data_IF_636395161478
#
_entry.id   IF_636395161478
#
_cell.length_a   1.000
_cell.length_b   1.000
_cell.length_c   1.000
_cell.angle_alpha   90.00
_cell.angle_beta   90.00
_cell.angle_gamma   90.00
#
_symmetry.space_group_name_H-M   'P 1'
#
loop_
_entity.id
_entity.type
_entity.pdbx_description
1 polymer ?
#
# COMPACT_ATOMS: atom_id res chain seq x y z
N UNK A 1 -3.88 -14.57 8.11
CA UNK A 1 -4.72 -13.37 7.87
C UNK A 1 -4.15 -12.03 9.06
N UNK A 2 -4.03 -11.00 8.92
CA UNK A 2 -3.72 -9.94 9.55
C UNK A 2 -4.70 -8.85 9.15
N UNK A 3 -5.90 -8.34 8.49
CA UNK A 3 -6.72 -7.47 9.00
C UNK A 3 -7.14 -7.13 10.13
N UNK A 4 -7.44 -6.61 10.86
CA UNK A 4 -7.76 -6.10 12.21
C UNK A 4 -6.33 -6.34 13.48
N UNK A 5 -5.12 -6.83 12.74
CA UNK A 5 -4.04 -7.14 13.28
C UNK A 5 -2.95 -5.48 13.43
N UNK A 6 -2.23 -5.71 14.33
CA UNK A 6 -0.92 -4.69 14.22
C UNK A 6 -0.11 -5.06 13.11
N UNK A 7 0.06 -4.22 12.26
CA UNK A 7 1.42 -4.52 11.40
C UNK A 7 2.70 -4.97 11.87
N UNK A 8 3.22 -6.21 11.26
CA UNK A 8 4.69 -6.55 11.59
C UNK A 8 5.48 -5.60 11.48
N UNK A 9 6.05 -5.35 12.82
CA UNK A 9 7.23 -4.26 12.68
C UNK A 9 8.18 -4.64 11.66
N UNK A 10 9.28 -3.92 11.36
CA UNK A 10 10.42 -4.42 10.77
C UNK A 10 11.24 -3.10 10.56
N UNK A 11 12.60 -3.40 11.26
CA UNK A 11 14.08 -2.45 10.86
C UNK A 11 14.47 -2.90 9.40
N UNK A 12 14.96 -2.36 8.56
CA UNK A 12 15.52 -2.90 6.84
C UNK A 12 16.50 -1.91 6.87
N UNK A 13 17.20 -2.86 5.65
CA UNK A 13 18.21 -1.36 4.83
C UNK A 13 16.93 -0.48 3.80
N UNK A 14 16.84 0.24 3.26
CA UNK A 14 16.19 0.61 2.12
C UNK A 14 16.97 1.73 1.37
N UNK A 15 16.32 2.02 0.20
CA UNK A 15 16.78 3.19 -0.82
C UNK A 15 14.98 4.43 -0.35
N UNK A 16 15.88 5.26 -0.09
CA UNK A 16 14.91 6.70 -0.03
C UNK A 16 14.63 7.26 -1.40
N UNK A 17 13.82 8.19 -0.97
CA UNK A 17 13.23 8.45 -2.21
C UNK A 17 13.96 9.73 -2.96
N UNK A 18 14.99 9.88 -2.09
CA UNK A 18 15.86 11.17 -2.71
C UNK A 18 17.33 10.25 -3.33
N UNK A 19 17.38 8.85 -2.92
CA UNK A 19 18.25 7.53 -3.51
C UNK A 19 19.05 7.64 -2.24
N UNK A 20 18.89 8.15 -1.44
CA UNK A 20 19.74 7.68 0.37
C UNK A 20 19.80 6.63 0.15
N UNK A 21 20.89 5.69 0.58
CA UNK A 21 20.82 4.38 1.18
C UNK A 21 20.61 4.25 2.63
N UNK A 22 19.87 3.93 3.01
CA UNK A 22 19.99 4.02 4.83
C UNK A 22 20.13 2.06 5.37
N UNK A 23 20.48 1.84 6.15
CA UNK A 23 20.68 0.72 6.96
C UNK A 23 19.48 0.47 8.11
N UNK A 24 18.70 1.44 8.29
CA UNK A 24 17.43 0.98 9.63
C UNK A 24 16.68 1.77 9.69
N UNK A 25 15.89 1.65 8.46
CA UNK A 25 14.31 1.96 7.94
C UNK A 25 13.59 1.19 8.78
N UNK A 26 12.58 1.63 9.66
CA UNK A 26 11.88 0.86 10.51
C UNK A 26 10.24 1.46 9.61
N UNK A 27 9.67 0.49 10.15
CA UNK A 27 8.25 0.54 9.43
C UNK A 27 7.01 1.62 10.42
N UNK A 28 7.30 1.64 12.00
CA UNK A 28 6.54 2.61 12.57
C UNK A 28 7.30 4.02 12.65
N UNK A 29 8.46 4.26 12.30
CA UNK A 29 8.56 5.49 12.51
C UNK A 29 8.64 6.20 11.27
N UNK A 30 8.29 5.38 10.20
CA UNK A 30 7.67 6.00 8.50
C UNK A 30 6.23 5.96 8.58
N UNK A 31 5.34 5.33 9.60
CA UNK A 31 3.79 5.72 9.27
C UNK A 31 3.65 7.32 9.34
N UNK A 32 2.85 7.36 8.25
CA UNK A 32 3.11 8.78 8.59
C UNK A 32 1.32 9.30 9.11
N UNK A 33 1.15 10.85 9.32
CA UNK A 33 0.46 11.41 10.17
C UNK A 33 -1.18 10.81 10.36
N UNK A 34 -1.79 9.75 9.13
CA UNK A 34 -2.89 8.95 9.59
C UNK A 34 -2.93 7.40 8.73
N UNK A 35 -1.54 7.34 8.91
CA UNK A 35 -1.49 6.20 8.05
C UNK A 35 0.03 5.56 7.10
N UNK A 36 -0.72 4.49 6.99
CA UNK A 36 0.77 4.15 5.25
C UNK A 36 -0.16 3.16 4.37
N UNK A 37 0.85 3.08 3.42
CA UNK A 37 0.28 1.72 2.34
C UNK A 37 1.70 1.57 2.02
N UNK A 38 2.05 -0.44 2.92
CA UNK A 38 2.81 -0.57 2.34
C UNK A 38 2.34 -1.95 1.03
N UNK A 39 3.33 -2.40 0.32
CA UNK A 39 3.33 -2.90 -1.20
C UNK A 39 4.33 -3.12 -1.69
N UNK A 40 4.17 -4.82 -1.77
CA UNK A 40 5.48 -5.43 -2.08
C UNK A 40 5.70 -5.94 -3.54
N UNK A 41 6.47 -6.11 -4.05
CA UNK A 41 6.63 -6.66 -5.70
C UNK A 41 7.92 -8.15 -5.93
N UNK A 42 7.51 -8.87 -6.93
CA UNK A 42 7.74 -9.89 -6.58
C UNK A 42 9.68 -9.60 -6.93
N UNK A 43 9.76 -9.42 -8.00
CA UNK A 43 11.87 -8.47 -8.22
C UNK A 43 11.63 -7.40 -9.54
N UNK A 44 12.69 -6.84 -9.10
CA UNK A 44 13.28 -5.89 -9.71
C UNK A 44 13.37 -6.47 -10.82
N UNK A 45 13.36 -5.16 -11.68
CA UNK A 45 13.84 -5.04 -13.60
C UNK A 45 13.20 -6.21 -14.21
N UNK A 46 11.54 -6.45 -13.34
CA UNK A 46 10.70 -7.66 -14.35
C UNK A 46 9.64 -6.89 -15.01
N UNK A 47 8.17 -7.67 -15.62
CA UNK A 47 7.52 -7.01 -16.10
C UNK A 47 6.60 -6.06 -16.25
N UNK A 48 5.46 -6.53 -14.48
CA UNK A 48 4.76 -6.04 -14.02
C UNK A 48 5.05 -4.72 -13.59
N UNK A 49 5.53 -5.28 -12.60
CA UNK A 49 6.32 -4.48 -11.44
C UNK A 49 6.48 -2.74 -11.71
N UNK A 50 7.55 -2.50 -12.55
CA UNK A 50 7.46 -1.20 -13.02
C UNK A 50 6.24 -0.06 -13.21
N UNK A 51 5.34 -0.84 -13.59
CA UNK A 51 3.99 -0.06 -13.98
C UNK A 51 3.45 -0.04 -12.67
N UNK A 52 3.36 -0.88 -11.70
CA UNK A 52 2.88 -0.69 -10.29
C UNK A 52 3.60 0.34 -9.80
N UNK A 53 4.71 0.20 -9.62
CA UNK A 53 5.87 0.98 -9.02
C UNK A 53 5.60 2.54 -9.07
N UNK A 54 5.56 2.63 -10.47
CA UNK A 54 5.70 3.94 -11.15
C UNK A 54 3.99 4.55 -11.27
N UNK A 55 3.45 3.79 -11.59
CA UNK A 55 1.85 4.33 -11.25
C UNK A 55 2.07 4.77 -9.14
N UNK A 56 2.22 3.80 -8.72
CA UNK A 56 2.59 4.43 -7.09
C UNK A 56 3.08 5.88 -6.93
N UNK A 57 4.35 5.68 -7.71
CA UNK A 57 5.18 7.02 -7.56
C UNK A 57 4.37 8.34 -8.16
N UNK A 58 3.62 7.80 -9.00
CA UNK A 58 3.18 9.73 -9.77
C UNK A 58 1.78 9.61 -8.91
N UNK A 59 1.11 9.04 -8.03
CA UNK A 59 0.26 9.18 -7.15
C UNK A 59 0.72 9.74 -5.61
N UNK A 60 1.83 9.52 -5.64
CA UNK A 60 2.27 9.32 -4.32
C UNK A 60 2.00 10.92 -3.45
N UNK A 61 2.12 11.89 -4.19
CA UNK A 61 1.26 13.34 -3.69
C UNK A 61 -0.07 13.23 -3.25
N UNK A 62 -0.93 12.77 -3.38
CA UNK A 62 -2.02 12.00 -3.70
C UNK A 62 -2.33 11.51 -2.15
N UNK A 63 -1.59 10.45 -1.94
CA UNK A 63 -1.45 9.85 -0.71
C UNK A 63 -0.97 10.57 0.30
N UNK A 64 0.52 11.54 0.49
CA UNK A 64 0.51 12.35 1.26
C UNK A 64 -0.55 13.49 1.69
N UNK A 65 -0.84 14.13 0.38
CA UNK A 65 -2.23 15.07 0.76
C UNK A 65 -3.31 14.39 2.02
N UNK A 66 -3.39 13.08 1.99
CA UNK A 66 -4.05 12.58 2.99
C UNK A 66 -3.59 11.91 4.03
N UNK A 67 -2.18 12.29 4.11
CA UNK A 67 -1.44 11.97 5.19
C UNK A 67 -1.23 10.48 5.54
N UNK A 68 -1.35 9.99 4.65
CA UNK A 68 -0.47 8.44 4.14
C UNK A 68 0.84 8.54 3.77
N UNK A 69 1.88 7.68 4.25
CA UNK A 69 2.98 7.42 3.41
C UNK A 69 2.53 6.11 2.90
N UNK A 70 3.55 6.14 1.44
CA UNK A 70 3.87 5.19 0.49
C UNK A 70 5.04 4.42 1.29
N UNK A 71 5.38 3.08 0.80
CA UNK A 71 6.75 2.07 1.31
C UNK A 71 6.55 1.14 0.15
N UNK A 72 7.43 0.95 -0.35
CA UNK A 72 7.86 -0.12 -1.41
C UNK A 72 8.80 -1.51 -0.79
N UNK A 73 8.37 -2.60 -0.97
CA UNK A 73 9.03 -3.65 -0.95
C UNK A 73 9.74 -4.37 -1.84
N UNK A 74 10.66 -5.44 -1.42
CA UNK A 74 10.52 -6.73 -2.58
C UNK A 74 12.24 -7.24 -1.45
N UNK A 75 12.32 -8.96 -2.24
CA UNK A 75 13.68 -9.35 -2.07
C UNK A 75 14.48 -9.16 -2.15
N UNK A 76 14.75 -7.83 -2.97
CA UNK A 76 15.93 -7.61 -3.73
C UNK A 76 16.95 -6.58 -2.92
N UNK A 77 18.11 -6.75 -3.12
CA UNK A 77 19.21 -5.43 -2.23
C UNK A 77 18.43 -4.18 -2.40
N UNK A 78 19.13 -3.09 -1.75
CA UNK A 78 18.64 -1.74 -2.12
C UNK A 78 19.94 -1.35 -2.93
N UNK A 79 21.07 -2.04 -3.41
CA UNK A 79 21.78 -1.73 -5.00
C UNK A 79 21.24 -1.80 -6.24
N UNK A 80 20.14 -3.16 -6.02
CA UNK A 80 19.20 -3.06 -7.12
C UNK A 80 18.71 -2.13 -6.98
N UNK A 81 17.33 -1.68 -6.22
CA UNK A 81 16.65 -1.01 -6.14
C UNK A 81 17.41 0.26 -6.33
N UNK A 82 18.67 1.00 -6.04
CA UNK A 82 19.29 1.94 -6.34
C UNK A 82 19.68 2.42 -7.81
N UNK A 83 20.07 1.01 -8.48
CA UNK A 83 20.35 0.68 -9.85
C UNK A 83 18.75 1.01 -11.06
N UNK A 84 17.88 0.43 -10.28
CA UNK A 84 16.75 0.13 -11.49
C UNK A 84 16.40 1.36 -11.04
N UNK A 85 16.15 2.11 -10.25
CA UNK A 85 15.16 3.64 -9.90
C UNK A 85 16.31 4.69 -10.40
N UNK A 86 17.71 4.36 -10.67
CA UNK A 86 18.73 5.44 -11.68
C UNK A 86 18.26 4.71 -13.15
N UNK A 87 17.64 3.89 -13.39
CA UNK A 87 17.59 3.56 -14.92
C UNK A 87 16.24 4.01 -15.46
N UNK A 88 16.59 4.79 -16.78
CA UNK A 88 15.41 5.12 -17.16
C UNK A 88 14.10 4.35 -17.92
N UNK A 89 13.14 5.62 -18.02
CA UNK A 89 12.00 4.18 -18.19
C UNK A 89 11.78 3.79 -19.68
N UNK A 90 11.84 4.34 -20.27
CA UNK A 90 12.23 3.90 -21.43
C UNK A 90 13.57 2.80 -21.93
N UNK A 91 14.07 2.32 -21.16
CA UNK A 91 14.78 1.80 -21.24
C UNK A 91 14.84 0.20 -19.97
N UNK A 92 13.13 0.18 -19.64
CA UNK A 92 12.56 -0.86 -18.52
C UNK A 92 13.09 -0.10 -17.42
N UNK A 93 13.55 0.73 -16.87
CA UNK A 93 14.16 1.25 -15.08
C UNK A 93 12.63 1.78 -14.58
N UNK A 94 12.80 2.56 -13.35
CA UNK A 94 11.32 3.01 -12.66
C UNK A 94 11.77 4.61 -12.37
N UNK A 95 12.81 4.78 -12.85
CA UNK A 95 13.19 6.57 -12.85
C UNK A 95 13.17 6.69 -11.05
N UNK A 96 12.93 7.90 -10.70
CA UNK A 96 13.47 8.54 -9.33
C UNK A 96 11.98 8.57 -8.59
N UNK A 97 11.98 7.48 -8.28
CA UNK A 97 11.07 6.61 -7.17
C UNK A 97 10.54 7.69 -6.51
N UNK A 98 9.25 8.20 -5.74
CA UNK A 98 8.75 9.47 -4.98
C UNK A 98 8.53 8.68 -3.31
N UNK A 99 8.85 7.56 -3.25
CA UNK A 99 8.62 6.40 -2.04
C UNK A 99 10.32 6.00 -1.41
N UNK A 100 10.33 5.35 -0.46
CA UNK A 100 11.38 4.46 0.29
C UNK A 100 11.12 2.80 -0.54
N UNK A 101 12.26 2.23 -0.99
CA UNK A 101 12.11 0.92 -1.52
C UNK A 101 12.96 0.26 -0.03
N UNK A 102 12.20 -0.54 0.30
CA UNK A 102 12.77 -1.38 1.57
C UNK A 102 13.52 -2.85 0.90
N UNK A 103 14.95 -3.28 1.50
CA UNK A 103 15.04 -4.69 0.61
C UNK A 103 15.17 -5.37 2.00
N UNK A 104 14.18 -6.59 1.70
CA UNK A 104 13.77 -7.76 2.51
C UNK A 104 14.56 -8.89 2.08
N UNK A 105 16.21 -8.88 2.17
CA UNK A 105 17.07 -9.41 1.52
C UNK A 105 17.07 -11.13 2.21
N UNK A 106 16.62 -10.76 3.61
CA UNK A 106 16.26 -12.58 4.60
C UNK A 106 15.12 -13.01 3.87
N UNK A 107 13.97 -12.31 3.42
CA UNK A 107 12.61 -12.51 3.08
C UNK A 107 12.02 -12.65 4.08
N UNK A 108 12.17 -12.07 5.52
CA UNK A 108 11.33 -12.27 6.53
C UNK A 108 10.60 -11.53 6.43
N UNK A 109 10.72 -9.81 6.07
CA UNK A 109 9.49 -9.53 6.35
C UNK A 109 7.99 -9.71 4.72
N UNK A 110 8.35 -10.49 4.01
CA UNK A 110 7.53 -11.35 2.53
C UNK A 110 6.94 -12.57 3.69
N UNK A 111 7.74 -12.88 4.44
CA UNK A 111 7.29 -14.33 5.57
C UNK A 111 6.04 -13.53 6.34
N UNK A 112 6.25 -12.31 7.22
CA UNK A 112 5.76 -12.32 8.23
C UNK A 112 4.42 -11.13 7.78
N UNK A 113 4.36 -10.78 6.71
CA UNK A 113 3.52 -10.47 5.99
C UNK A 113 1.99 -11.60 4.86
N UNK A 114 3.01 -12.66 5.06
CA UNK A 114 2.10 -13.99 4.28
C UNK A 114 1.99 -13.29 3.27
N UNK A 115 2.90 -12.80 2.16
CA UNK A 115 3.16 -12.41 0.72
C UNK A 115 3.88 -13.31 0.23
N UNK A 116 5.45 -14.21 0.81
CA UNK A 116 6.27 -14.71 0.15
C UNK A 116 5.99 -15.96 -0.19
N UNK A 117 6.23 -16.28 -1.74
CA UNK A 117 6.01 -16.94 -2.57
C UNK A 117 6.98 -18.23 -2.80
N UNK A 118 7.12 -19.70 -2.70
CA UNK A 118 7.80 -20.86 -2.89
C UNK A 118 9.32 -20.40 -1.69
N UNK A 119 9.29 -19.74 -1.27
CA UNK A 119 10.21 -18.94 -0.50
C UNK A 119 11.61 -18.43 -1.36
N UNK A 120 11.04 -17.59 -2.33
CA UNK A 120 11.33 -17.54 -3.45
C UNK A 120 11.07 -15.75 -3.57
N UNK A 121 10.19 -15.60 -3.66
CA UNK A 121 9.85 -13.66 -4.30
C UNK A 121 8.36 -13.32 -3.30
N UNK A 122 8.08 -12.31 -3.06
CA UNK A 122 6.98 -11.90 -2.64
C UNK A 122 5.70 -11.91 -3.75
N UNK A 123 4.63 -12.22 -3.21
CA UNK A 123 3.47 -11.77 -4.24
C UNK A 123 3.07 -10.31 -4.09
N UNK A 124 2.20 -9.87 -4.89
CA UNK A 124 1.75 -8.96 -5.03
C UNK A 124 0.57 -7.90 -4.37
N UNK A 125 1.13 -8.29 -3.00
CA UNK A 125 0.92 -7.94 -1.86
C UNK A 125 0.80 -6.46 -1.30
N UNK A 126 -0.11 -5.76 -1.29
CA UNK A 126 -0.76 -4.30 -0.96
C UNK A 126 -1.70 -4.65 0.60
N UNK A 127 -1.17 -3.61 1.84
CA UNK A 127 -1.55 -3.17 2.52
C UNK A 127 -1.60 -2.08 3.68
N UNK A 128 -2.97 -1.65 3.60
CA UNK A 128 -3.42 -0.15 4.25
C UNK A 128 -3.24 -0.17 5.95
N UNK A 129 -2.34 0.52 6.16
CA UNK A 129 -1.89 0.67 8.04
C UNK A 129 -2.36 1.85 8.38
N UNK A 130 -3.09 1.56 9.20
CA UNK A 130 -3.92 3.05 9.89
C UNK A 130 -3.31 3.44 10.77
N UNK A 131 -2.84 4.84 11.51
CA UNK A 131 -2.06 5.47 12.19
C UNK A 131 -1.62 4.82 13.94
N UNK A 132 -2.57 3.88 13.81
CA UNK A 132 -1.81 3.22 15.11
C UNK A 132 -1.24 1.73 15.12
N UNK A 133 -1.34 1.46 13.73
CA UNK A 133 -0.32 0.75 13.08
C UNK A 133 -0.79 -0.28 13.01
N UNK A 134 -2.67 -0.42 13.09
CA UNK A 134 -3.56 -1.43 12.47
C UNK A 134 -4.14 -1.65 10.72
N UNK A 135 -3.51 -2.80 10.47
CA UNK A 135 -3.91 -3.40 9.50
C UNK A 135 -5.61 -3.38 9.10
N UNK A 136 -6.26 -2.19 8.44
CA UNK A 136 -7.18 -2.34 7.76
C UNK A 136 -7.70 -2.83 6.37
N UNK A 137 -6.87 -2.85 5.40
CA UNK A 137 -7.64 -3.67 4.06
C UNK A 137 -5.96 -4.24 3.72
N UNK A 138 -6.33 -5.28 2.91
CA UNK A 138 -5.05 -6.41 2.24
C UNK A 138 -5.72 -6.67 0.81
N UNK A 139 -4.58 -6.30 -0.29
CA UNK A 139 -4.71 -7.36 -1.31
C UNK A 139 -3.50 -8.03 -1.82
N UNK A 140 -3.76 -8.96 -1.96
CA UNK A 140 -2.46 -10.19 -2.63
C UNK A 140 -3.03 -10.47 -4.12
N UNK A 141 -2.55 -10.01 -4.97
CA UNK A 141 -2.18 -10.73 -6.40
C UNK A 141 -1.60 -12.07 -7.09
N UNK A 142 -1.57 -12.84 -7.72
CA UNK A 142 -1.00 -13.47 -7.95
C UNK A 142 0.15 -12.49 -9.29
N UNK A 143 0.87 -13.15 -9.89
CA UNK A 143 2.25 -12.44 -10.24
C UNK A 143 1.74 -12.43 -11.60
N UNK A 144 0.47 -12.78 -12.58
CA UNK A 144 0.68 -11.62 -13.71
C UNK A 144 -0.41 -11.01 -13.42
N UNK A 145 -1.07 -10.65 -12.26
CA UNK A 145 -2.39 -10.13 -11.92
C UNK A 145 -1.76 -8.23 -11.45
N UNK A 146 -1.33 -7.45 -11.87
CA UNK A 146 -1.03 -6.07 -11.90
C UNK A 146 -2.13 -5.18 -10.81
N UNK A 147 -2.18 -4.88 -10.15
CA UNK A 147 -2.80 -3.85 -9.24
C UNK A 147 -3.44 -2.88 -9.75
N UNK A 148 -4.43 -2.14 -8.79
CA UNK A 148 -5.50 -0.69 -8.92
C UNK A 148 -5.01 0.19 -7.82
N UNK A 149 -4.15 0.91 -8.17
CA UNK A 149 -3.75 1.91 -7.38
C UNK A 149 -4.83 2.98 -7.16
N UNK A 150 -6.11 3.48 -8.03
CA UNK A 150 -6.88 4.11 -7.28
C UNK A 150 -8.31 3.50 -6.44
N UNK A 151 -7.67 2.06 -6.24
CA UNK A 151 -8.73 1.40 -5.42
C UNK A 151 -7.74 1.14 -4.41
N UNK A 152 -6.80 1.42 -4.12
CA UNK A 152 -6.20 1.93 -2.69
C UNK A 152 -6.31 3.32 -2.19
N UNK A 153 -6.31 3.99 -3.07
CA UNK A 153 -7.04 5.26 -2.86
C UNK A 153 -8.00 5.58 -2.12
N UNK A 154 -9.15 5.04 -3.05
CA UNK A 154 -10.86 4.52 -2.41
C UNK A 154 -10.36 3.98 -1.04
N UNK A 155 -9.84 3.21 -0.91
CA UNK A 155 -9.71 2.69 0.65
C UNK A 155 -8.99 3.27 1.44
N UNK A 156 -8.10 3.72 1.37
CA UNK A 156 -7.56 5.35 1.86
C UNK A 156 -9.51 6.43 2.41
N UNK A 157 -9.57 6.76 1.76
CA UNK A 157 -10.31 7.92 1.59
C UNK A 157 -11.80 7.28 2.17
N UNK A 158 -12.09 5.57 2.35
CA UNK A 158 -12.97 4.79 3.21
C UNK A 158 -12.25 4.64 4.56
N UNK A 159 -11.32 4.74 5.61
CA UNK A 159 -10.56 4.29 6.13
C UNK A 159 -10.89 5.92 6.80
N UNK A 160 -10.27 6.68 5.92
CA UNK A 160 -10.47 8.40 6.75
C UNK A 160 -11.57 8.45 7.28
N UNK A 161 -12.88 8.41 6.40
CA UNK A 161 -14.05 9.15 6.48
C UNK A 161 -14.86 7.92 7.99
N UNK A 162 -14.37 6.74 7.68
CA UNK A 162 -14.95 6.01 9.12
C UNK A 162 -14.30 6.43 10.68
N UNK A 163 -13.08 7.02 10.06
CA UNK A 163 -12.27 7.03 11.20
C UNK A 163 -12.78 8.57 11.73
N UNK A 164 -13.22 9.59 10.80
CA UNK A 164 -13.62 10.68 11.05
C UNK A 164 -14.94 10.95 11.88
N UNK A 165 -16.14 10.00 10.77
CA UNK A 165 -17.55 10.37 10.94
C UNK A 165 -17.98 8.80 12.10
N UNK A 166 -17.35 7.71 12.10
CA UNK A 166 -17.68 6.95 12.36
C UNK A 166 -19.06 5.92 12.03
N UNK A 167 -19.18 6.83 10.68
CA UNK A 167 -19.88 5.75 9.89
C UNK A 167 -19.44 4.68 8.95
N UNK A 168 -19.81 3.79 8.39
CA UNK A 168 -19.36 2.66 7.84
C UNK A 168 -19.43 3.05 6.03
N UNK A 169 -18.72 2.65 5.28
CA UNK A 169 -18.61 2.83 3.92
C UNK A 169 -19.39 1.39 3.28
N UNK A 170 -20.49 1.95 2.54
CA UNK A 170 -21.12 0.84 1.98
C UNK A 170 -20.68 0.54 0.21
N UNK A 171 -20.89 -0.41 -0.20
CA UNK A 171 -20.22 -1.26 -1.68
C UNK A 171 -20.04 -0.06 -2.64
N UNK A 172 -19.34 -0.17 -3.23
CA UNK A 172 -18.45 1.19 -3.97
C UNK A 172 -18.49 2.11 -3.49
N UNK A 173 -18.60 2.22 -2.43
CA UNK A 173 -18.42 3.87 -1.88
C UNK A 173 -17.29 4.72 -2.29
N UNK A 174 -17.01 5.80 -2.43
CA UNK A 174 -16.30 6.51 -3.27
C UNK A 174 -16.04 8.21 -2.33
N UNK A 175 -15.31 8.67 -2.29
CA UNK A 175 -15.17 9.98 -1.37
C UNK A 175 -15.61 11.19 -2.25
N UNK A 176 -16.90 11.06 -0.92
CA UNK A 176 -17.99 11.88 -1.48
C UNK A 176 -19.50 11.89 -1.06
N UNK A 177 -19.78 10.12 -1.24
CA UNK A 177 -20.63 9.36 -1.15
C UNK A 177 -21.25 9.61 0.63
N UNK A 178 -22.55 9.36 0.31
CA UNK A 178 -23.51 9.15 1.60
C UNK A 178 -22.59 8.04 2.91
N UNK A 179 -22.61 8.27 3.80
CA UNK A 179 -22.15 7.09 5.00
C UNK A 179 -22.67 6.29 5.13
N UNK A 180 -22.76 5.03 6.25
CA UNK A 180 -24.33 4.16 6.14
C UNK A 180 -23.86 4.22 8.06
N UNK A 181 -24.84 4.70 9.08
CA UNK A 181 -24.74 4.42 10.34
C UNK A 181 -24.59 2.87 10.54
N UNK A 182 -23.92 2.53 11.73
CA UNK A 182 -23.99 1.08 11.85
C UNK A 182 -24.92 0.51 12.99
N UNK A 183 -25.81 0.80 12.57
CA UNK A 183 -27.17 0.44 13.15
C UNK A 183 -28.63 0.18 12.74
N UNK A 184 -29.68 -0.25 13.19
CA UNK A 184 -30.75 -0.80 12.57
C UNK A 184 -31.35 0.20 11.57
N UNK A 185 -31.70 1.08 12.65
CA UNK A 185 -32.38 2.03 11.64
C UNK A 185 -31.21 3.09 10.85
N UNK A 186 -30.29 3.13 10.55
CA UNK A 186 -29.19 3.58 9.70
C UNK A 186 -29.02 3.02 8.10
N UNK A 187 -29.25 1.45 8.44
CA UNK A 187 -29.01 0.76 7.51
C UNK A 187 -30.77 0.71 6.70
N UNK A 188 -31.63 0.79 7.03
CA UNK A 188 -32.77 1.09 6.50
C UNK A 188 -32.98 2.40 5.99
N UNK A 189 -32.55 3.58 6.55
CA UNK A 189 -32.69 4.86 6.02
C UNK A 189 -31.87 5.03 4.74
N UNK A 190 -30.43 4.26 4.59
CA UNK A 190 -29.47 4.58 3.90
C UNK A 190 -30.20 3.56 2.28
N UNK A 191 -30.69 2.18 2.49
CA UNK A 191 -31.00 1.41 1.03
C UNK A 191 -32.36 2.25 1.17
N UNK A 192 -33.07 2.56 1.72
CA UNK A 192 -34.53 3.53 1.26
C UNK A 192 -34.24 4.07 0.13
N UNK A 193 -32.86 5.01 0.19
CA UNK A 193 -32.18 5.93 -0.71
C UNK A 193 -31.48 5.75 -2.16
N UNK A 194 -31.08 4.47 -1.46
CA UNK A 194 -29.97 3.96 -2.38
C UNK A 194 -29.40 3.01 -3.01
N UNK A 195 -30.78 2.13 -2.86
CA UNK A 195 -30.65 0.32 -3.61
C UNK A 195 -30.54 -0.12 -4.82
N UNK A 196 -31.56 1.19 -5.90
CA UNK A 196 -31.59 1.10 -6.73
C UNK A 196 -30.13 1.70 -7.90
N UNK A 197 -28.97 2.07 -7.00
CA UNK A 197 -27.67 2.49 -7.36
C UNK A 197 -26.45 1.28 -6.96
N UNK A 198 -26.96 0.79 -5.95
CA UNK A 198 -25.66 -0.42 -5.57
C UNK A 198 -26.35 -2.00 -6.97
#
# INVERSE_FOLDING_TARGET
>A
MLVTKKAPDFTATAVLADGQIVENFNLYENIGEKGAILFFWPLDFTFVCPSEIIAFSKRTDEFKARGINVIGCSVDSQFSHFAWRETAVENGGIGRVKFPMVADLNKQISKDYDVLFGESVALRGSFLIDKDGTIRHAVINDLPLGRNVDEMIRMVDAMLFTNEYGEVCPAGWQKGDEGMKANKDGVADYLAKNEGKL
#
